data_IF_708221394245
#
_entry.id   IF_708221394245
#
_cell.length_a   1.000
_cell.length_b   1.000
_cell.length_c   1.000
_cell.angle_alpha   90.00
_cell.angle_beta   90.00
_cell.angle_gamma   90.00
#
_symmetry.space_group_name_H-M   'P 1'
#
loop_
_entity.id
_entity.type
_entity.pdbx_description
1 polymer ?
#
# COMPACT_ATOMS: atom_id res chain seq x y z
N UNK A 1 -5.53 3.76 11.63
CA UNK A 1 -3.95 4.00 12.17
C UNK A 1 -3.49 3.83 11.06
N UNK A 2 -1.70 3.99 10.72
CA UNK A 2 -0.76 3.61 9.51
C UNK A 2 -0.06 2.64 10.63
N UNK A 3 -0.13 1.62 9.31
CA UNK A 3 0.65 0.50 9.52
C UNK A 3 2.19 0.32 8.36
N UNK A 4 3.16 0.56 8.51
CA UNK A 4 4.41 0.17 7.92
C UNK A 4 5.13 -1.05 8.09
N UNK A 5 5.45 -1.58 6.53
CA UNK A 5 6.39 -2.28 6.52
C UNK A 5 7.98 -2.91 7.99
N UNK A 6 8.04 -3.76 8.44
CA UNK A 6 9.62 -3.78 9.35
C UNK A 6 10.36 -4.21 8.15
N UNK A 7 11.35 -3.51 7.40
CA UNK A 7 11.88 -3.73 6.69
C UNK A 7 13.25 -4.82 6.83
N UNK A 8 14.01 -4.06 8.33
CA UNK A 8 15.29 -4.51 8.96
C UNK A 8 14.87 -4.44 10.12
N UNK A 9 15.70 -5.43 10.82
CA UNK A 9 15.83 -4.72 12.16
C UNK A 9 17.35 -4.54 12.37
N UNK A 10 17.58 -3.18 13.10
CA UNK A 10 19.14 -2.63 13.86
C UNK A 10 19.70 -3.44 15.05
N UNK A 11 20.36 -3.94 15.12
CA UNK A 11 21.43 -4.30 15.82
C UNK A 11 21.55 -2.85 16.55
N UNK A 12 22.04 -2.39 17.49
CA UNK A 12 22.04 -1.47 18.84
C UNK A 12 23.54 -1.86 19.26
N UNK A 13 23.86 -3.07 18.80
CA UNK A 13 25.16 -3.18 20.07
C UNK A 13 24.23 -3.60 21.40
N UNK A 14 23.32 -3.49 21.62
CA UNK A 14 22.78 -4.39 22.89
C UNK A 14 21.54 -4.85 22.72
N UNK A 15 20.30 -4.46 21.65
CA UNK A 15 19.48 -4.60 21.45
C UNK A 15 19.08 -4.77 19.91
N UNK A 16 18.33 -5.75 19.26
CA UNK A 16 17.76 -5.60 17.83
C UNK A 16 16.50 -4.63 18.00
N UNK A 17 16.15 -3.57 17.22
CA UNK A 17 15.31 -3.22 17.40
C UNK A 17 14.46 -3.03 15.62
N UNK A 18 13.04 -3.36 15.29
CA UNK A 18 12.36 -3.25 13.98
C UNK A 18 13.18 -1.49 13.30
N UNK A 19 12.85 -1.25 11.78
CA UNK A 19 12.95 -0.21 11.35
C UNK A 19 12.08 -0.44 10.07
N UNK A 20 11.77 0.88 9.93
CA UNK A 20 10.99 0.74 8.46
C UNK A 20 12.15 1.40 7.38
N UNK A 21 11.76 1.05 5.68
CA UNK A 21 12.39 1.75 4.58
C UNK A 21 12.05 2.96 4.37
N UNK A 22 12.97 4.09 3.58
CA UNK A 22 12.90 5.20 3.12
C UNK A 22 11.13 5.28 2.45
N UNK A 23 11.03 4.45 1.75
CA UNK A 23 9.64 4.21 0.65
C UNK A 23 8.86 4.37 1.53
N UNK A 24 8.61 3.51 2.56
CA UNK A 24 7.06 3.47 3.70
C UNK A 24 7.21 4.91 4.00
N UNK A 25 8.16 5.65 4.22
CA UNK A 25 8.47 6.88 5.36
C UNK A 25 7.62 8.04 4.19
N UNK A 26 8.47 8.03 2.46
CA UNK A 26 8.32 8.44 1.68
C UNK A 26 6.44 8.81 1.47
N UNK A 27 6.39 7.26 1.15
CA UNK A 27 5.03 6.81 1.21
C UNK A 27 3.60 7.63 2.00
N UNK A 28 4.45 7.84 3.38
CA UNK A 28 3.74 8.02 4.79
C UNK A 28 3.38 9.65 4.25
N UNK A 29 5.10 10.30 4.16
CA UNK A 29 5.04 11.90 3.65
C UNK A 29 3.05 12.23 2.65
N UNK A 30 3.48 11.58 1.60
CA UNK A 30 2.22 11.94 0.46
C UNK A 30 1.12 11.62 1.10
N UNK A 31 0.48 10.38 1.68
CA UNK A 31 -0.88 10.28 2.43
C UNK A 31 -1.10 11.11 3.80
N UNK A 32 -0.30 11.61 4.74
CA UNK A 32 -0.18 12.40 5.50
C UNK A 32 -0.63 13.49 4.82
N UNK A 33 -0.06 13.71 3.74
CA UNK A 33 -0.38 15.18 3.37
C UNK A 33 -1.96 15.30 3.01
N UNK A 34 -2.37 14.10 1.88
CA UNK A 34 -3.65 14.32 1.31
C UNK A 34 -5.03 14.34 2.55
N UNK A 35 -4.38 13.68 3.60
CA UNK A 35 -5.30 13.43 4.68
C UNK A 35 -5.90 14.88 4.93
N UNK A 36 -4.35 15.23 5.42
CA UNK A 36 -4.23 16.69 6.33
C UNK A 36 -5.60 17.72 5.71
N UNK A 37 -5.24 17.89 4.35
CA UNK A 37 -5.74 18.31 3.11
C UNK A 37 -7.18 18.35 3.17
N UNK A 38 -7.80 16.75 3.46
CA UNK A 38 -9.14 16.44 2.98
C UNK A 38 -9.77 16.33 3.91
N UNK A 39 -9.07 16.37 5.59
CA UNK A 39 -9.78 16.34 7.06
C UNK A 39 -8.79 16.93 7.94
N UNK A 40 -9.59 17.08 8.80
CA UNK A 40 -8.64 17.63 10.73
C UNK A 40 -8.17 16.08 11.55
N UNK A 41 -7.42 15.57 10.83
CA UNK A 41 -7.14 14.50 10.82
C UNK A 41 -5.62 14.71 11.77
N UNK A 42 -5.52 14.52 12.87
CA UNK A 42 -4.48 14.02 13.88
C UNK A 42 -3.77 12.86 13.65
N UNK A 43 -2.36 12.58 13.08
CA UNK A 43 -1.90 10.95 12.81
C UNK A 43 -1.27 11.07 14.19
N UNK A 44 -1.35 10.07 15.26
CA UNK A 44 -0.63 9.48 16.45
C UNK A 44 -0.43 8.71 16.12
N UNK A 45 -1.19 8.09 15.37
CA UNK A 45 -0.91 6.11 15.74
C UNK A 45 -0.12 5.81 14.09
N UNK A 46 0.66 5.51 14.37
CA UNK A 46 2.05 4.99 13.50
C UNK A 46 2.76 4.35 13.51
N UNK A 47 2.49 2.72 13.19
CA UNK A 47 2.65 1.22 13.94
C UNK A 47 3.51 0.67 13.01
N UNK A 48 4.71 -0.22 13.44
CA UNK A 48 5.37 -1.30 12.09
C UNK A 48 4.54 -2.18 12.43
N UNK A 49 4.79 -3.32 11.44
CA UNK A 49 4.13 -4.52 11.44
C UNK A 49 4.06 -5.47 12.71
N UNK A 50 5.30 -5.30 13.18
CA UNK A 50 5.84 -5.56 14.26
C UNK A 50 5.65 -5.31 15.93
N UNK A 51 4.56 -4.10 15.70
CA UNK A 51 3.75 -3.99 16.94
C UNK A 51 2.83 -4.50 17.01
N UNK A 52 2.26 -3.90 18.06
CA UNK A 52 0.61 -4.97 18.02
C UNK A 52 -0.55 -4.16 17.30
N UNK A 53 -0.59 -4.24 16.13
CA UNK A 53 -1.41 -3.45 15.22
C UNK A 53 -2.21 -4.40 15.11
N UNK A 54 -2.57 -5.62 15.74
CA UNK A 54 -3.97 -6.61 15.95
C UNK A 54 -4.90 -5.98 16.90
N UNK A 55 -4.29 -5.09 17.96
CA UNK A 55 -5.11 -4.15 19.00
C UNK A 55 -6.18 -3.07 18.28
N UNK A 56 -5.54 -2.32 17.09
CA UNK A 56 -6.48 -1.64 16.48
C UNK A 56 -6.59 -2.09 14.86
N UNK A 57 -6.59 -3.46 14.52
CA UNK A 57 -6.72 -4.13 13.44
C UNK A 57 -8.75 -3.56 12.91
N UNK A 58 -9.38 -3.40 13.44
CA UNK A 58 -10.63 -3.04 13.24
C UNK A 58 -11.15 -1.87 13.51
N UNK A 59 -10.35 -0.43 13.18
CA UNK A 59 -10.43 0.93 13.27
C UNK A 59 -9.73 1.06 11.26
N UNK A 60 -10.34 2.27 11.11
CA UNK A 60 -9.61 2.47 9.88
C UNK A 60 -8.03 2.31 9.56
N UNK A 61 -7.80 1.49 9.05
CA UNK A 61 -5.91 0.74 8.36
C UNK A 61 -5.78 1.50 6.97
N UNK A 62 -4.81 2.43 7.08
CA UNK A 62 -4.04 2.38 5.90
C UNK A 62 -2.44 1.47 5.94
N UNK A 63 -2.32 0.75 5.07
CA UNK A 63 -1.06 -0.21 5.27
C UNK A 63 0.10 0.14 4.23
N UNK A 64 1.35 0.25 4.75
CA UNK A 64 2.66 0.50 3.46
C UNK A 64 3.80 -0.48 3.62
N UNK A 65 3.58 -1.08 2.08
CA UNK A 65 4.81 -2.04 2.09
C UNK A 65 4.24 -3.52 1.88
N UNK A 66 4.22 -4.29 1.21
CA UNK A 66 4.22 -5.53 0.51
C UNK A 66 4.17 -6.70 1.73
N UNK A 67 3.43 -8.13 1.43
CA UNK A 67 3.60 -8.92 2.39
C UNK A 67 4.65 -9.64 2.95
N UNK A 68 5.37 -9.20 2.25
CA UNK A 68 6.83 -9.72 2.62
C UNK A 68 7.42 -8.98 3.84
N UNK A 69 7.18 -8.07 3.84
CA UNK A 69 7.60 -7.78 5.62
C UNK A 69 6.59 -7.00 6.07
N UNK A 70 5.88 -7.00 6.05
CA UNK A 70 4.44 -6.61 6.46
C UNK A 70 3.13 -7.53 6.67
N UNK A 71 3.15 -8.06 7.98
CA UNK A 71 2.22 -9.31 8.13
C UNK A 71 0.61 -8.87 8.14
N UNK A 72 0.53 -7.22 8.39
CA UNK A 72 -0.75 -6.89 8.24
C UNK A 72 -1.06 -6.47 6.73
N UNK A 73 -0.52 -6.48 5.82
CA UNK A 73 -0.49 -6.35 4.38
C UNK A 73 -1.45 -7.86 4.10
N UNK A 74 -0.43 -8.84 4.45
CA UNK A 74 -0.19 -10.50 4.19
C UNK A 74 -1.84 -10.73 4.46
N UNK A 75 -1.94 -10.60 6.02
CA UNK A 75 -3.51 -10.84 6.71
C UNK A 75 -4.51 -9.96 5.65
N UNK A 76 -4.61 -8.79 5.50
CA UNK A 76 -5.77 -8.31 4.43
C UNK A 76 -5.86 -8.45 3.34
N UNK A 77 -4.72 -8.78 2.41
CA UNK A 77 -4.66 -9.49 1.55
C UNK A 77 -5.30 -10.62 1.17
N UNK A 78 -4.94 -11.81 2.15
CA UNK A 78 -5.80 -12.78 2.40
C UNK A 78 -7.27 -12.51 2.60
N UNK A 79 -7.31 -12.42 3.64
CA UNK A 79 -8.89 -11.90 4.19
C UNK A 79 -9.81 -11.16 2.74
N UNK A 80 -9.36 -10.30 1.95
CA UNK A 80 -10.15 -10.06 0.80
C UNK A 80 -10.01 -10.80 -0.53
N UNK A 81 -8.81 -11.69 -0.19
CA UNK A 81 -9.17 -12.59 -1.50
C UNK A 81 -9.77 -13.76 -1.46
N UNK A 82 -9.69 -14.16 0.25
CA UNK A 82 -10.70 -15.33 0.44
C UNK A 82 -12.89 -14.79 0.03
N UNK A 83 -12.83 -13.58 0.12
CA UNK A 83 -14.10 -12.90 -0.44
C UNK A 83 -13.89 -13.12 -1.71
N UNK A 84 -13.04 -11.89 -2.09
CA UNK A 84 -13.24 -12.18 -4.05
C UNK A 84 -11.54 -12.24 -4.54
N UNK A 85 -11.01 -13.07 -5.48
CA UNK A 85 -9.66 -12.81 -5.79
C UNK A 85 -9.36 -11.76 -6.61
N UNK A 86 -8.41 -10.67 -6.10
CA UNK A 86 -8.17 -9.40 -7.06
C UNK A 86 -6.90 -9.62 -7.61
N UNK A 87 -6.42 -9.25 -6.21
CA UNK A 87 -4.43 -9.65 -6.16
C UNK A 87 -3.84 -9.88 -5.37
N UNK A 88 -2.70 -10.45 -5.31
CA UNK A 88 -1.96 -11.09 -4.71
C UNK A 88 -0.25 -10.77 -4.70
N UNK A 89 0.32 -11.04 -3.47
CA UNK A 89 2.09 -10.50 -3.45
C UNK A 89 2.64 -11.59 -3.22
N UNK A 90 3.98 -12.06 -3.81
CA UNK A 90 4.57 -13.08 -3.44
C UNK A 90 5.86 -13.05 -3.30
N UNK A 91 6.61 -12.47 -2.37
CA UNK A 91 8.20 -11.41 -2.84
C UNK A 91 7.48 -10.50 -2.96
N UNK A 92 8.40 -10.30 -4.14
CA UNK A 92 8.58 -8.75 -5.06
C UNK A 92 7.65 -9.32 -6.19
N UNK A 93 6.43 -10.00 -6.40
CA UNK A 93 6.11 -10.11 -7.41
C UNK A 93 4.64 -9.94 -7.05
N UNK A 94 4.06 -9.05 -8.16
CA UNK A 94 2.34 -8.88 -7.84
C UNK A 94 1.51 -9.45 -8.79
N UNK A 95 1.00 -10.36 -8.26
CA UNK A 95 -0.50 -11.09 -9.45
C UNK A 95 -1.67 -10.43 -9.61
N UNK A 96 -2.00 -9.51 -10.24
CA UNK A 96 -3.27 -9.52 -10.18
C UNK A 96 -4.44 -10.37 -10.94
N UNK A 97 -5.77 -10.44 -10.48
CA UNK A 97 -6.42 -11.24 -10.56
C UNK A 97 -7.56 -11.41 -10.81
N UNK A 98 -8.23 -10.42 -11.29
CA UNK A 98 -9.43 -9.77 -11.87
C UNK A 98 -9.79 -10.64 -13.39
N UNK A 99 -11.27 -11.17 -12.54
CA UNK A 99 -12.12 -11.79 -13.88
C UNK A 99 -11.86 -12.17 -15.11
N UNK A 100 -10.31 -13.31 -15.16
CA UNK A 100 -9.84 -14.20 -16.08
C UNK A 100 -8.55 -12.49 -16.84
N UNK A 101 -8.52 -11.55 -16.25
CA UNK A 101 -6.97 -11.14 -16.73
C UNK A 101 -6.26 -11.09 -15.66
N UNK A 102 -5.54 -12.42 -16.22
CA UNK A 102 -4.52 -12.59 -15.24
C UNK A 102 -3.18 -11.81 -15.73
N UNK A 103 -2.53 -11.28 -14.97
CA UNK A 103 -1.32 -10.17 -15.06
C UNK A 103 -0.20 -10.48 -13.55
N UNK A 104 0.90 -11.24 -14.26
CA UNK A 104 2.03 -10.74 -13.74
C UNK A 104 3.33 -9.76 -13.86
N UNK A 105 3.41 -9.32 -12.56
CA UNK A 105 4.54 -8.22 -12.55
C UNK A 105 5.51 -8.12 -11.57
N UNK A 106 6.97 -8.12 -11.89
CA UNK A 106 8.00 -7.58 -11.02
C UNK A 106 8.92 -6.58 -11.36
N UNK A 107 8.98 -5.97 -10.52
CA UNK A 107 10.10 -4.97 -11.11
C UNK A 107 11.58 -5.17 -11.82
N UNK A 108 11.67 -4.03 -12.43
CA UNK A 108 12.88 -4.74 -13.48
C UNK A 108 14.14 -3.83 -12.35
N UNK A 109 15.22 -4.58 -12.23
CA UNK A 109 16.93 -4.26 -12.05
C UNK A 109 17.70 -4.14 -12.91
N UNK A 110 18.73 -3.02 -13.14
CA UNK A 110 19.63 -3.16 -14.11
C UNK A 110 21.26 -2.52 -13.10
N UNK A 111 22.09 -3.69 -13.18
CA UNK A 111 23.37 -3.54 -12.32
C UNK A 111 22.91 -2.88 -10.74
N UNK A 112 21.63 -4.41 -10.12
CA UNK A 112 21.25 -4.24 -8.80
C UNK A 112 20.24 -2.62 -7.93
N UNK A 113 20.22 -1.77 -9.19
CA UNK A 113 19.45 -0.44 -8.97
C UNK A 113 18.58 -0.96 -9.56
N UNK A 114 16.83 -0.39 -8.67
CA UNK A 114 15.54 -0.83 -9.42
C UNK A 114 15.75 0.34 -10.54
N UNK A 115 15.14 0.22 -11.66
CA UNK A 115 15.21 1.29 -13.18
C UNK A 115 13.51 1.14 -13.15
N UNK A 116 12.87 0.15 -13.22
CA UNK A 116 11.17 0.35 -13.35
C UNK A 116 10.64 -0.54 -12.04
N UNK A 117 9.41 -0.42 -11.69
CA UNK A 117 8.79 -1.17 -10.20
C UNK A 117 7.31 -0.91 -10.68
N UNK A 118 6.28 -1.06 -10.18
CA UNK A 118 5.09 -1.61 -10.02
C UNK A 118 4.65 -1.59 -8.31
N UNK A 119 3.16 -0.67 -8.12
CA UNK A 119 2.41 -0.10 -6.90
C UNK A 119 1.21 -1.11 -7.59
N UNK A 120 0.73 -1.83 -6.00
CA UNK A 120 -0.76 -2.37 -6.05
C UNK A 120 -1.28 -1.03 -5.08
N UNK A 121 -2.37 -0.70 -5.40
CA UNK A 121 -3.33 -0.01 -4.60
C UNK A 121 -4.84 -0.97 -4.20
N UNK A 122 -5.04 -1.18 -3.10
CA UNK A 122 -6.37 -1.46 -3.01
C UNK A 122 -7.21 -0.43 -1.73
N UNK A 123 -7.64 0.03 -1.99
CA UNK A 123 -9.18 0.77 -0.64
C UNK A 123 -10.59 -0.32 -0.60
N UNK A 124 -10.69 -0.54 0.38
CA UNK A 124 -11.99 -1.36 0.44
C UNK A 124 -12.49 -1.15 1.74
N UNK A 125 -13.58 -1.60 2.30
CA UNK A 125 -14.67 -2.22 3.61
C UNK A 125 -13.30 -2.78 4.44
N UNK A 126 -12.85 -2.60 5.39
CA UNK A 126 -12.06 -3.24 6.35
C UNK A 126 -12.78 -4.48 6.68
N UNK A 127 -11.98 -5.95 6.43
CA UNK A 127 -13.00 -6.98 6.48
C UNK A 127 -13.01 -7.93 7.92
N UNK A 128 -12.21 -6.65 9.02
CA UNK A 128 -11.97 -7.21 10.25
C UNK A 128 -13.00 -6.00 11.32
N UNK A 129 -13.56 -4.96 10.15
CA UNK A 129 -14.54 -3.81 10.90
C UNK A 129 -15.43 -5.08 11.64
N UNK A 130 -16.04 -4.37 13.08
CA UNK A 130 -17.05 -4.72 13.86
C UNK A 130 -18.27 -4.37 13.69
N UNK A 131 -19.08 -5.78 13.30
CA UNK A 131 -20.47 -5.61 13.06
C UNK A 131 -21.02 -4.21 14.19
N UNK A 132 -21.75 -3.23 13.11
CA UNK A 132 -22.14 -1.86 13.11
C UNK A 132 -20.84 -1.02 13.18
N UNK A 133 -20.03 -1.03 12.93
CA UNK A 133 -18.72 0.17 13.28
C UNK A 133 -17.70 -0.06 12.10
N UNK A 134 -18.47 0.16 10.80
CA UNK A 134 -17.84 -0.25 9.17
C UNK A 134 -17.00 0.80 9.19
N UNK A 135 -15.76 0.48 9.14
CA UNK A 135 -14.21 0.94 8.45
C UNK A 135 -13.76 0.66 7.40
N UNK A 136 -12.43 0.92 7.09
CA UNK A 136 -11.99 1.21 5.57
C UNK A 136 -10.54 0.51 5.90
N UNK A 137 -9.91 0.26 5.15
CA UNK A 137 -8.58 -0.11 4.58
C UNK A 137 -8.34 0.12 3.23
N UNK A 138 -6.89 0.70 3.64
CA UNK A 138 -6.02 0.93 2.04
C UNK A 138 -4.47 0.14 2.69
N UNK A 139 -4.30 -0.41 1.01
CA UNK A 139 -2.95 -1.11 1.06
C UNK A 139 -2.55 -0.58 -0.16
N UNK A 140 -0.81 0.03 0.17
CA UNK A 140 -0.14 0.79 -0.53
C UNK A 140 0.75 -0.40 -0.54
N UNK A 141 1.39 -1.14 -1.75
CA UNK A 141 2.22 -2.30 -2.17
C UNK A 141 3.20 -2.13 -3.21
N UNK A 142 4.19 -2.64 -3.16
CA UNK A 142 5.26 -2.42 -4.43
C UNK A 142 6.02 -3.63 -4.52
N UNK A 143 6.47 -3.91 -5.67
CA UNK A 143 7.42 -5.09 -6.16
C UNK A 143 8.72 -4.76 -5.38
N UNK A 144 8.74 -3.51 -5.10
CA UNK A 144 10.13 -2.95 -4.45
C UNK A 144 9.62 -1.66 -3.82
N UNK A 145 10.21 -1.04 -2.84
CA UNK A 145 10.03 0.42 -2.24
C UNK A 145 9.80 1.30 -3.08
N UNK A 146 10.18 1.45 -4.39
CA UNK A 146 9.37 2.76 -5.37
C UNK A 146 8.44 2.48 -5.84
N UNK A 147 7.71 1.51 -6.22
CA UNK A 147 6.23 1.18 -6.21
C UNK A 147 5.55 1.36 -5.08
N UNK A 148 5.69 1.02 -3.86
CA UNK A 148 5.15 1.63 -3.09
C UNK A 148 4.82 2.97 -2.66
N UNK A 149 5.69 4.02 -2.93
CA UNK A 149 5.74 5.40 -3.13
C UNK A 149 4.67 5.78 -4.57
N UNK A 150 5.28 4.61 -5.30
CA UNK A 150 4.53 5.34 -6.96
C UNK A 150 2.77 5.03 -6.61
N UNK A 151 2.11 3.70 -5.54
CA UNK A 151 0.95 3.55 -5.32
C UNK A 151 0.78 4.44 -4.33
N UNK A 152 1.48 4.82 -3.23
CA UNK A 152 0.60 6.41 -2.63
C UNK A 152 0.93 7.64 -3.19
N UNK A 153 1.34 8.05 -3.72
CA UNK A 153 1.50 9.19 -4.81
C UNK A 153 0.71 9.12 -5.65
N UNK A 154 0.47 8.64 -6.53
CA UNK A 154 -0.56 8.08 -7.76
C UNK A 154 -2.38 8.00 -7.00
N UNK A 155 -2.02 7.19 -6.25
CA UNK A 155 -3.07 7.21 -5.32
C UNK A 155 -3.96 8.91 -5.01
N UNK A 156 -3.25 9.80 -3.97
CA UNK A 156 -3.11 10.71 -3.57
C UNK A 156 -3.48 11.89 -4.53
N UNK A 157 -2.35 11.87 -5.81
CA UNK A 157 -2.13 13.33 -6.60
C UNK A 157 -3.05 12.95 -7.80
N UNK A 158 -3.28 11.51 -8.19
CA UNK A 158 -3.76 11.49 -9.46
C UNK A 158 -5.16 10.62 -9.39
N UNK A 159 -5.86 9.93 -8.50
CA UNK A 159 -6.38 9.25 -8.53
C UNK A 159 -7.84 10.38 -7.93
N UNK A 160 -7.38 10.29 -6.63
CA UNK A 160 -8.55 11.22 -5.93
C UNK A 160 -8.91 12.42 -6.48
N UNK A 161 -7.92 13.14 -7.30
CA UNK A 161 -8.18 14.47 -7.56
C UNK A 161 -9.25 13.97 -8.78
N UNK A 162 -8.57 13.45 -9.41
CA UNK A 162 -10.06 13.11 -10.74
C UNK A 162 -11.02 12.44 -10.09
N UNK A 163 -11.40 11.67 -9.44
CA UNK A 163 -12.36 11.12 -8.86
C UNK A 163 -13.24 12.57 -8.26
N UNK A 164 -12.21 13.40 -7.27
CA UNK A 164 -12.98 14.80 -6.58
C UNK A 164 -13.53 15.76 -8.22
N UNK A 165 -13.41 15.31 -9.30
CA UNK A 165 -14.19 16.30 -10.09
C UNK A 165 -15.48 15.54 -10.77
N UNK A 166 -15.49 14.03 -10.50
CA UNK A 166 -16.49 12.97 -10.89
C UNK A 166 -17.12 12.43 -9.51
N UNK A 167 -17.20 13.34 -8.88
CA UNK A 167 -18.14 13.42 -7.75
C UNK A 167 -18.39 12.23 -6.99
N UNK A 168 -17.59 10.88 -6.95
CA UNK A 168 -17.05 9.92 -6.17
C UNK A 168 -15.71 9.14 -5.87
N UNK A 169 -15.24 8.87 -5.45
CA UNK A 169 -14.26 7.95 -5.02
C UNK A 169 -15.12 6.74 -4.64
N UNK A 170 -14.70 5.31 -5.50
CA UNK A 170 -15.42 3.89 -5.03
C UNK A 170 -15.38 3.68 -3.95
N UNK A 171 -16.43 3.34 -3.45
CA UNK A 171 -15.77 2.63 -2.11
C UNK A 171 -15.00 1.37 -1.75
N UNK A 172 -14.81 0.38 -2.80
CA UNK A 172 -13.85 -0.15 -3.13
C UNK A 172 -13.44 -0.45 -4.64
N UNK A 173 -11.83 -0.59 -4.33
CA UNK A 173 -10.90 -0.34 -5.88
C UNK A 173 -9.59 -0.88 -5.34
N UNK A 174 -9.37 -1.72 -6.87
CA UNK A 174 -8.06 -2.01 -6.97
C UNK A 174 -7.38 -1.69 -8.05
N UNK A 175 -6.25 -1.09 -7.83
CA UNK A 175 -5.16 -0.37 -8.79
C UNK A 175 -3.84 -0.83 -8.97
N UNK A 176 -3.21 -1.06 -10.43
CA UNK A 176 -1.91 -1.66 -10.69
C UNK A 176 -1.36 -0.49 -11.47
N UNK A 177 -0.34 0.03 -10.72
CA UNK A 177 0.57 1.27 -11.54
C UNK A 177 1.87 0.36 -11.74
N UNK A 178 2.76 1.34 -12.70
CA UNK A 178 3.63 1.58 -13.18
C UNK A 178 4.98 2.57 -13.22
N UNK A 179 5.39 2.43 -12.56
CA UNK A 179 6.89 3.41 -12.94
C UNK A 179 8.04 3.23 -13.46
N UNK A 180 8.92 4.56 -13.83
CA UNK A 180 10.11 4.25 -13.83
C UNK A 180 10.90 4.61 -12.49
N UNK A 181 12.15 4.33 -12.24
CA UNK A 181 13.19 4.86 -11.49
C UNK A 181 14.34 5.54 -11.95
N UNK A 182 13.76 6.66 -11.28
CA UNK A 182 15.74 7.55 -11.42
C UNK A 182 16.31 7.67 -10.12
N UNK A 183 17.53 7.96 -10.21
CA UNK A 183 18.02 7.89 -8.70
C UNK A 183 17.31 7.27 -7.66
N UNK A 184 16.67 6.58 -7.42
CA UNK A 184 15.90 6.43 -6.57
C UNK A 184 14.51 6.74 -6.20
N UNK A 185 13.74 7.88 -7.45
CA UNK A 185 12.93 8.04 -7.27
C UNK A 185 11.94 7.62 -8.44
N UNK A 186 10.45 7.34 -7.79
CA UNK A 186 9.78 7.13 -8.99
C UNK A 186 9.43 8.09 -10.16
N UNK A 187 8.95 8.25 -11.09
CA UNK A 187 8.44 9.19 -11.77
C UNK A 187 7.65 8.68 -12.70
N UNK A 188 7.55 9.01 -13.79
CA UNK A 188 6.54 8.78 -15.33
C UNK A 188 5.28 7.71 -14.48
N UNK A 189 5.00 8.04 -13.49
CA UNK A 189 3.96 6.72 -12.88
C UNK A 189 2.46 6.63 -14.07
N UNK A 190 2.19 5.54 -14.06
CA UNK A 190 0.99 5.45 -15.20
C UNK A 190 0.35 4.07 -14.20
N UNK A 191 -1.26 4.20 -14.73
CA UNK A 191 -1.90 3.24 -14.27
C UNK A 191 -1.96 1.99 -15.45
N UNK A 192 -1.63 0.91 -14.86
CA UNK A 192 -1.86 -0.32 -15.41
C UNK A 192 -3.35 -0.90 -15.95
N UNK A 193 -4.16 -1.37 -14.61
CA UNK A 193 -5.25 -1.84 -14.41
C UNK A 193 -6.11 -1.14 -13.12
N UNK A 194 -7.03 -1.24 -14.01
CA UNK A 194 -8.29 -0.95 -12.45
C UNK A 194 -9.33 -1.67 -12.09
N UNK A 195 -10.01 -1.77 -11.15
CA UNK A 195 -10.61 -2.55 -11.04
C UNK A 195 -12.29 -1.96 -9.87
N UNK A 196 -13.27 -2.03 -9.69
CA UNK A 196 -14.10 -1.73 -8.83
C UNK A 196 -14.98 -2.58 -8.74
N UNK A 197 -15.24 -3.04 -7.15
CA UNK A 197 -15.97 -4.29 -7.05
C UNK A 197 -16.53 -4.08 -5.44
#
# INVERSE_FOLDING_TARGET
IICAATSVRTDTGHYSRPATGVGQLRALGHIVESLSKAYDVKIHNILLSDDQVQKQIEDDIIVLGGPKNNVITKLLLDKINEARPIANQFGNTIHWLVKGQEMTVEGTRLDNTVVKDYGLIIRTANPFAKRGNPTAAAIFAGCHTYGTIAAAKYFTESYIEHARWFRSIPRNVALLVECDVIDGYPVAIKLLKAHEF
#
